data_IF_856861240253
#
_entry.id   IF_856861240253
#
_cell.length_a   1.000
_cell.length_b   1.000
_cell.length_c   1.000
_cell.angle_alpha   90.00
_cell.angle_beta   90.00
_cell.angle_gamma   90.00
#
_symmetry.space_group_name_H-M   'P 1'
#
loop_
_entity.id
_entity.type
_entity.pdbx_description
1 polymer ?
#
# COMPACT_ATOMS: atom_id res chain seq x y z
N UNK A 1 -20.15 11.94 25.23
CA UNK A 1 -19.45 12.35 23.86
C UNK A 1 -19.32 10.85 23.29
N UNK A 2 -20.01 10.56 22.03
CA UNK A 2 -19.86 9.47 21.25
C UNK A 2 -18.37 10.12 20.62
N UNK A 3 -17.80 9.06 20.64
CA UNK A 3 -16.44 9.03 19.58
C UNK A 3 -16.54 9.33 18.23
N UNK A 4 -17.09 10.17 17.61
CA UNK A 4 -17.15 10.65 16.26
C UNK A 4 -15.96 9.29 15.31
N UNK A 5 -16.73 8.45 14.65
CA UNK A 5 -16.02 7.84 13.94
C UNK A 5 -14.75 8.93 12.69
N UNK A 6 -13.83 8.40 12.51
CA UNK A 6 -13.38 8.61 11.40
C UNK A 6 -14.08 8.44 9.93
N UNK A 7 -14.11 9.75 9.13
CA UNK A 7 -14.80 10.11 7.85
C UNK A 7 -14.42 8.82 6.90
N UNK A 8 -15.19 8.29 6.59
CA UNK A 8 -14.79 7.44 5.06
C UNK A 8 -14.68 7.91 3.24
N UNK A 9 -13.95 8.19 2.84
CA UNK A 9 -14.59 8.50 1.33
C UNK A 9 -14.18 7.53 0.49
N UNK A 10 -13.80 7.87 -1.09
CA UNK A 10 -14.15 7.41 -2.16
C UNK A 10 -12.60 6.88 -2.80
N UNK A 11 -12.87 6.40 -3.43
CA UNK A 11 -11.59 5.92 -4.11
C UNK A 11 -11.53 6.89 -5.74
N UNK A 12 -10.29 6.59 -6.46
CA UNK A 12 -9.94 7.11 -7.69
C UNK A 12 -10.68 6.43 -8.62
N UNK A 13 -11.24 5.27 -8.29
CA UNK A 13 -11.92 4.23 -9.00
C UNK A 13 -13.77 4.78 -8.76
N UNK A 14 -14.28 4.91 -8.21
CA UNK A 14 -15.12 5.65 -7.84
C UNK A 14 -15.32 7.09 -8.07
N UNK A 15 -14.35 7.76 -8.01
CA UNK A 15 -14.68 9.06 -9.04
C UNK A 15 -14.49 8.89 -10.13
N UNK A 16 -14.04 8.33 -11.07
CA UNK A 16 -14.33 7.56 -11.93
C UNK A 16 -15.34 7.43 -12.21
N UNK A 17 -16.22 5.78 -11.69
CA UNK A 17 -17.00 5.86 -12.15
C UNK A 17 -18.22 6.70 -12.23
N UNK A 18 -18.29 7.84 -11.10
CA UNK A 18 -18.98 8.92 -10.91
C UNK A 18 -19.17 9.91 -12.05
N UNK A 19 -18.22 10.19 -12.06
CA UNK A 19 -18.09 10.96 -13.93
C UNK A 19 -18.15 10.59 -15.01
N UNK A 20 -18.16 9.06 -15.39
CA UNK A 20 -18.18 8.39 -16.91
C UNK A 20 -19.86 8.56 -16.56
N UNK A 21 -20.38 8.02 -15.29
CA UNK A 21 -21.99 7.76 -15.49
C UNK A 21 -22.78 9.13 -15.31
N UNK A 22 -22.47 9.99 -15.08
CA UNK A 22 -22.64 11.67 -14.87
C UNK A 22 -22.88 12.18 -16.46
N UNK A 23 -21.19 11.46 -17.09
CA UNK A 23 -21.19 11.84 -18.53
C UNK A 23 -22.30 11.43 -19.67
N UNK A 24 -22.78 9.97 -18.92
CA UNK A 24 -23.84 9.26 -19.79
C UNK A 24 -24.93 9.59 -19.35
N UNK A 25 -25.17 9.94 -18.54
CA UNK A 25 -26.72 10.36 -18.14
C UNK A 25 -27.26 11.49 -18.91
N UNK A 26 -26.13 12.58 -18.70
CA UNK A 26 -25.81 13.79 -19.16
C UNK A 26 -26.02 13.87 -20.90
N UNK A 27 -25.71 12.86 -21.65
CA UNK A 27 -25.69 12.54 -23.31
C UNK A 27 -26.95 11.75 -23.38
N UNK A 28 -27.63 10.96 -22.47
CA UNK A 28 -29.15 10.44 -22.13
C UNK A 28 -30.66 11.36 -22.43
N UNK A 29 -29.69 11.82 -21.44
CA UNK A 29 -30.84 13.14 -20.79
C UNK A 29 -31.56 14.69 -21.55
N UNK A 30 -29.78 14.99 -22.06
CA UNK A 30 -29.55 16.24 -22.47
C UNK A 30 -29.61 17.56 -21.82
N UNK A 31 -29.24 16.56 -20.45
CA UNK A 31 -28.97 17.71 -18.66
C UNK A 31 -27.83 17.32 -18.19
N UNK A 32 -27.18 18.34 -17.64
CA UNK A 32 -25.86 18.56 -16.58
C UNK A 32 -26.31 17.40 -15.36
N UNK A 33 -25.14 16.79 -14.79
CA UNK A 33 -25.80 15.83 -13.59
C UNK A 33 -24.61 17.29 -12.55
N UNK A 34 -25.66 16.98 -11.68
CA UNK A 34 -24.85 17.46 -10.59
C UNK A 34 -24.53 16.52 -9.35
N UNK A 35 -25.58 15.30 -9.16
CA UNK A 35 -24.81 14.58 -8.31
C UNK A 35 -25.45 13.20 -8.95
N UNK A 36 -24.51 12.11 -8.86
CA UNK A 36 -24.96 10.45 -9.15
C UNK A 36 -24.79 9.48 -8.25
N UNK A 37 -26.03 8.81 -8.33
CA UNK A 37 -25.63 7.20 -7.36
C UNK A 37 -24.57 6.14 -7.87
N UNK A 38 -23.61 6.06 -7.63
CA UNK A 38 -23.02 4.43 -8.34
C UNK A 38 -23.23 3.45 -7.29
N UNK A 39 -23.14 2.34 -8.34
CA UNK A 39 -23.36 0.71 -7.52
C UNK A 39 -21.44 0.45 -7.08
N UNK A 40 -20.70 0.06 -6.30
CA UNK A 40 -19.91 0.19 -5.69
C UNK A 40 -19.48 -1.89 -5.52
N UNK A 41 -18.94 -2.25 -5.79
CA UNK A 41 -18.45 -3.60 -6.22
C UNK A 41 -18.90 -4.61 -5.60
N UNK A 42 -19.40 -4.39 -4.32
CA UNK A 42 -20.32 -5.04 -3.03
C UNK A 42 -21.57 -5.12 -3.37
N UNK A 43 -22.24 -4.29 -4.12
CA UNK A 43 -23.39 -3.58 -4.51
C UNK A 43 -23.90 -2.47 -4.10
N UNK A 44 -23.40 -2.18 -2.85
CA UNK A 44 -23.87 -0.78 -2.07
C UNK A 44 -23.67 0.29 -3.04
N UNK A 45 -24.73 1.29 -2.79
CA UNK A 45 -25.05 2.76 -3.79
C UNK A 45 -24.55 3.38 -2.93
N UNK A 46 -23.95 4.72 -3.91
CA UNK A 46 -23.02 5.40 -2.90
C UNK A 46 -23.51 6.60 -3.48
N UNK A 47 -23.91 7.67 -3.50
CA UNK A 47 -24.04 8.99 -4.29
C UNK A 47 -22.73 9.86 -4.14
N UNK A 48 -22.37 10.47 -5.34
CA UNK A 48 -21.15 11.46 -5.33
C UNK A 48 -21.69 12.43 -6.07
N UNK A 49 -20.79 13.80 -5.32
CA UNK A 49 -21.07 15.18 -6.29
C UNK A 49 -20.42 15.12 -7.28
N UNK A 50 -20.60 15.40 -8.51
CA UNK A 50 -20.17 16.14 -9.91
C UNK A 50 -19.72 17.41 -9.76
N UNK A 51 -18.48 17.07 -9.82
CA UNK A 51 -17.95 19.04 -9.69
C UNK A 51 -17.87 19.90 -10.87
N UNK A 52 -17.63 19.18 -11.93
CA UNK A 52 -18.15 20.14 -13.26
C UNK A 52 -19.01 18.66 -14.03
N UNK A 53 -19.63 18.99 -15.75
CA UNK A 53 -20.78 18.58 -16.40
C UNK A 53 -20.82 19.35 -17.26
N UNK A 54 -19.90 19.33 -18.57
CA UNK A 54 -20.43 19.40 -19.62
C UNK A 54 -20.92 18.60 -21.02
N UNK A 55 -21.79 18.48 -21.72
CA UNK A 55 -22.20 17.76 -23.02
C UNK A 55 -22.47 18.22 -24.11
N UNK A 56 -22.27 17.54 -24.69
CA UNK A 56 -23.37 17.76 -25.98
C UNK A 56 -23.94 16.29 -27.01
N UNK A 57 -24.70 16.48 -27.83
CA UNK A 57 -25.13 15.21 -28.35
C UNK A 57 -24.81 13.95 -28.30
N UNK A 58 -23.84 13.81 -27.97
CA UNK A 58 -22.66 12.37 -28.46
C UNK A 58 -21.66 12.39 -27.40
N UNK A 59 -21.14 13.55 -26.52
CA UNK A 59 -20.21 13.79 -26.29
C UNK A 59 -20.03 14.31 -24.57
N UNK A 60 -19.12 14.01 -23.68
CA UNK A 60 -19.37 14.73 -21.86
C UNK A 60 -18.56 15.02 -21.74
N UNK A 61 -17.53 15.82 -20.65
CA UNK A 61 -16.91 15.86 -20.05
C UNK A 61 -17.37 16.20 -18.71
N UNK A 62 -17.01 15.43 -17.73
CA UNK A 62 -17.32 15.21 -16.04
C UNK A 62 -15.83 15.03 -15.25
N UNK A 63 -16.22 15.60 -14.10
CA UNK A 63 -15.05 16.15 -13.54
C UNK A 63 -15.38 15.09 -11.80
N UNK A 64 -14.85 14.84 -11.17
CA UNK A 64 -15.08 14.51 -9.37
C UNK A 64 -13.96 14.90 -8.87
N UNK A 65 -13.89 15.57 -7.77
CA UNK A 65 -12.91 15.87 -7.12
C UNK A 65 -13.39 14.66 -5.54
N UNK A 66 -11.95 13.87 -5.88
CA UNK A 66 -11.42 12.55 -4.74
C UNK A 66 -11.88 13.01 -3.61
N UNK A 67 -12.77 12.66 -2.78
CA UNK A 67 -13.02 13.04 -1.15
C UNK A 67 -12.53 11.74 -0.67
N UNK A 68 -11.05 11.54 -0.10
CA UNK A 68 -10.43 10.55 0.79
C UNK A 68 -11.01 10.51 2.12
N UNK A 69 -11.81 11.20 2.52
CA UNK A 69 -11.77 11.13 3.95
C UNK A 69 -10.95 11.85 5.14
N UNK A 70 -10.89 11.31 6.02
CA UNK A 70 -9.55 11.51 7.54
C UNK A 70 -8.42 10.59 6.84
N UNK A 71 -8.25 10.02 5.93
CA UNK A 71 -7.15 8.97 6.00
C UNK A 71 -6.00 9.89 4.76
N UNK A 72 -4.69 9.82 5.55
CA UNK A 72 -3.46 10.30 5.29
C UNK A 72 -3.56 10.34 3.46
N UNK A 73 -4.51 10.30 2.32
CA UNK A 73 -4.03 10.00 1.10
C UNK A 73 -3.51 11.05 -0.06
N UNK A 74 -2.49 10.98 -0.42
CA UNK A 74 -2.02 11.67 -1.70
C UNK A 74 -3.02 12.21 -2.72
N UNK A 75 -3.92 11.40 -2.95
CA UNK A 75 -4.85 11.92 -3.94
C UNK A 75 -5.79 12.02 -3.71
N UNK A 76 -5.90 13.00 -2.43
CA UNK A 76 -7.13 13.40 -1.72
C UNK A 76 -7.39 14.52 -2.36
N UNK A 77 -8.37 15.35 -2.58
CA UNK A 77 -8.95 16.22 -3.40
C UNK A 77 -8.32 16.40 -4.86
N UNK A 78 -7.44 15.47 -5.80
CA UNK A 78 -7.62 15.22 -7.05
C UNK A 78 -8.78 14.99 -7.90
N UNK A 79 -9.07 16.08 -8.75
CA UNK A 79 -10.07 16.02 -9.70
C UNK A 79 -9.56 14.83 -11.27
N UNK A 80 -10.70 14.05 -10.70
CA UNK A 80 -10.65 12.95 -12.12
C UNK A 80 -11.83 13.31 -13.22
N UNK A 81 -11.25 13.30 -13.85
CA UNK A 81 -11.67 13.80 -15.24
C UNK A 81 -11.80 12.68 -15.86
N UNK A 82 -13.24 12.79 -16.47
CA UNK A 82 -13.72 11.86 -17.64
C UNK A 82 -14.23 12.32 -18.89
N UNK A 83 -13.48 12.17 -19.81
CA UNK A 83 -13.88 12.56 -21.52
C UNK A 83 -14.41 10.96 -21.99
N UNK A 84 -16.22 11.48 -21.66
CA UNK A 84 -17.20 10.40 -22.68
C UNK A 84 -17.43 10.60 -24.32
N UNK A 85 -17.44 9.41 -24.83
CA UNK A 85 -18.18 9.94 -26.38
C UNK A 85 -18.60 8.21 -26.61
N UNK A 86 -19.41 8.70 -28.06
CA UNK A 86 -20.48 7.69 -28.58
C UNK A 86 -19.92 6.74 -29.41
N UNK A 87 -19.01 5.79 -29.80
CA UNK A 87 -18.67 4.99 -30.78
C UNK A 87 -19.89 4.43 -31.65
N UNK A 88 -19.45 4.02 -32.92
CA UNK A 88 -19.88 3.41 -33.83
C UNK A 88 -19.93 1.78 -33.60
N UNK A 89 -19.48 0.97 -32.95
CA UNK A 89 -19.39 -0.17 -32.00
C UNK A 89 -20.37 -0.30 -31.25
N UNK A 90 -21.45 -0.65 -31.36
CA UNK A 90 -22.92 -1.01 -30.75
C UNK A 90 -22.51 -2.12 -29.45
N UNK A 91 -22.75 -1.46 -27.94
CA UNK A 91 -22.42 -2.32 -26.59
C UNK A 91 -20.97 -2.45 -26.41
N UNK A 92 -20.17 -2.22 -26.84
CA UNK A 92 -18.65 -1.78 -26.72
C UNK A 92 -18.06 -0.95 -25.54
N UNK A 93 -17.78 -1.18 -24.49
CA UNK A 93 -17.14 -0.23 -23.84
C UNK A 93 -15.69 0.00 -23.57
N UNK A 94 -14.92 1.06 -24.17
CA UNK A 94 -13.50 1.22 -24.05
C UNK A 94 -13.36 2.07 -23.27
N UNK A 95 -12.07 1.38 -22.18
CA UNK A 95 -11.57 2.26 -21.00
C UNK A 95 -10.39 2.59 -21.11
N UNK A 96 -9.65 3.87 -21.55
CA UNK A 96 -8.45 4.30 -21.69
C UNK A 96 -8.04 5.61 -20.16
N UNK A 97 -6.57 5.48 -20.49
CA UNK A 97 -6.07 6.71 -19.57
C UNK A 97 -5.90 7.86 -20.64
N UNK A 98 -5.88 9.16 -19.88
CA UNK A 98 -5.38 10.59 -20.82
C UNK A 98 -4.37 11.02 -19.46
N UNK A 99 -4.01 12.05 -19.45
CA UNK A 99 -3.49 12.51 -18.66
C UNK A 99 -3.08 13.04 -17.15
N UNK A 100 -2.39 12.63 -16.66
CA UNK A 100 -1.71 12.18 -15.50
C UNK A 100 -2.50 10.67 -14.68
N UNK A 101 -3.29 9.85 -15.55
CA UNK A 101 -3.11 8.38 -15.63
C UNK A 101 -2.23 7.76 -15.28
N UNK A 102 -1.07 6.93 -14.60
CA UNK A 102 0.00 5.94 -15.07
C UNK A 102 -0.02 5.37 -16.18
N UNK A 103 1.24 4.94 -16.61
CA UNK A 103 1.88 3.85 -17.71
C UNK A 103 2.42 2.98 -17.03
N UNK A 104 1.90 1.83 -16.96
CA UNK A 104 2.54 0.27 -16.57
C UNK A 104 3.95 -0.14 -17.21
N UNK A 105 5.01 0.15 -16.57
CA UNK A 105 6.47 0.09 -16.77
C UNK A 105 6.91 -1.78 -16.42
N UNK A 106 6.14 -1.97 -15.27
CA UNK A 106 6.78 -3.21 -15.06
C UNK A 106 5.41 -4.29 -14.91
N UNK A 107 5.95 -6.01 -14.34
CA UNK A 107 4.88 -6.89 -15.02
C UNK A 107 4.38 -6.85 -13.36
N UNK A 108 3.58 -7.85 -12.90
CA UNK A 108 2.99 -8.17 -11.72
C UNK A 108 2.08 -8.04 -11.01
N UNK A 109 1.66 -6.85 -11.46
CA UNK A 109 0.50 -6.00 -11.36
C UNK A 109 -1.03 -6.70 -11.53
N UNK A 110 -1.11 -7.17 -12.75
CA UNK A 110 -2.24 -8.02 -13.64
C UNK A 110 -2.32 -7.02 -14.16
N UNK A 111 -2.11 -5.98 -14.94
CA UNK A 111 -2.00 -5.17 -15.36
C UNK A 111 -0.84 -5.11 -16.83
N UNK A 112 -1.40 -4.72 -18.23
CA UNK A 112 -0.85 -4.77 -19.36
C UNK A 112 0.36 -3.68 -19.64
N UNK A 113 1.37 -4.26 -19.72
CA UNK A 113 3.12 -3.16 -19.68
C UNK A 113 2.64 -2.19 -21.00
N UNK A 114 2.98 -1.12 -20.88
CA UNK A 114 2.65 0.13 -21.50
C UNK A 114 1.41 0.18 -21.48
N UNK A 115 0.17 -0.66 -21.16
CA UNK A 115 -1.15 0.19 -20.73
C UNK A 115 -1.28 1.09 -19.50
N UNK A 116 -2.50 1.42 -19.45
CA UNK A 116 -2.95 2.87 -18.39
C UNK A 116 -3.34 1.70 -17.09
N UNK A 117 -2.61 2.93 -16.20
CA UNK A 117 -2.67 2.23 -14.89
C UNK A 117 -3.99 2.35 -14.38
N UNK A 118 -5.38 1.51 -15.05
CA UNK A 118 -6.48 1.41 -14.31
C UNK A 118 -7.01 -0.10 -13.79
N UNK A 119 -7.03 -0.06 -12.88
CA UNK A 119 -6.72 -1.52 -12.28
C UNK A 119 -8.68 -2.24 -12.51
N UNK A 120 -8.48 -3.28 -12.99
CA UNK A 120 -9.99 -4.61 -13.20
C UNK A 120 -10.86 -3.97 -12.10
N UNK A 121 -10.75 -4.20 -11.20
CA UNK A 121 -12.48 -3.37 -10.27
C UNK A 121 -12.84 -1.85 -10.66
N UNK A 122 -11.35 -1.06 -10.99
CA UNK A 122 -12.24 0.21 -11.38
C UNK A 122 -13.11 -0.12 -12.64
N UNK A 123 -12.09 -0.76 -13.72
CA UNK A 123 -12.62 -1.01 -14.63
C UNK A 123 -14.24 -1.53 -15.04
N UNK A 124 -14.32 -2.46 -14.16
CA UNK A 124 -15.52 -3.59 -14.24
C UNK A 124 -16.68 -2.71 -13.12
N UNK A 125 -16.26 -1.74 -12.63
CA UNK A 125 -17.22 -0.83 -11.31
C UNK A 125 -17.53 -0.10 -12.87
N UNK A 126 -16.83 0.97 -13.62
CA UNK A 126 -17.30 2.09 -14.50
C UNK A 126 -17.89 0.63 -15.66
N UNK A 127 -17.80 -0.14 -16.01
CA UNK A 127 -18.58 -1.14 -17.08
C UNK A 127 -19.98 -1.12 -16.57
N UNK A 128 -20.07 -1.81 -15.44
CA UNK A 128 -20.88 -2.59 -15.19
C UNK A 128 -22.33 -0.87 -14.79
N UNK A 129 -21.58 0.41 -14.20
CA UNK A 129 -22.64 1.55 -13.80
C UNK A 129 -23.21 2.27 -15.39
N UNK A 130 -22.24 1.88 -16.32
CA UNK A 130 -22.62 2.65 -17.71
C UNK A 130 -23.77 1.65 -18.46
N UNK A 131 -23.50 0.13 -18.62
CA UNK A 131 -24.47 -0.56 -19.00
C UNK A 131 -25.63 -0.82 -17.78
N UNK A 132 -25.92 0.00 -16.62
CA UNK A 132 -27.10 -0.21 -16.15
C UNK A 132 -27.88 1.23 -16.18
N UNK A 133 -27.33 1.77 -17.05
CA UNK A 133 -28.11 3.18 -17.73
C UNK A 133 -27.94 3.26 -18.92
N UNK A 134 -27.34 2.19 -19.89
CA UNK A 134 -27.21 3.12 -21.23
C UNK A 134 -27.63 2.24 -22.02
N UNK A 135 -28.92 1.57 -21.80
CA UNK A 135 -30.06 1.17 -22.30
C UNK A 135 -30.13 1.37 -23.70
N UNK A 136 -30.47 1.92 -24.52
CA UNK A 136 -31.14 2.00 -25.97
C UNK A 136 -29.90 2.69 -26.73
N UNK A 137 -29.35 3.93 -25.72
CA UNK A 137 -27.72 4.19 -26.72
C UNK A 137 -26.84 3.20 -27.07
N UNK A 138 -26.18 2.36 -25.52
CA UNK A 138 -25.60 0.75 -25.98
C UNK A 138 -26.23 -0.16 -27.02
N UNK A 139 -27.34 -0.52 -27.19
CA UNK A 139 -27.79 -0.82 -28.27
C UNK A 139 -27.66 -0.64 -29.67
N UNK A 140 -26.73 0.64 -30.28
CA UNK A 140 -27.04 1.71 -31.53
C UNK A 140 -25.58 1.98 -31.13
N UNK A 141 -24.67 2.51 -30.37
CA UNK A 141 -23.46 2.87 -30.52
C UNK A 141 -22.69 2.27 -29.09
N UNK A 142 -21.13 2.07 -28.98
CA UNK A 142 -20.65 1.90 -27.93
C UNK A 142 -20.13 3.31 -27.30
N UNK A 143 -19.44 2.87 -26.49
CA UNK A 143 -18.96 3.99 -25.41
C UNK A 143 -17.23 4.29 -24.91
N UNK A 144 -16.74 5.44 -25.65
CA UNK A 144 -15.33 5.16 -24.96
C UNK A 144 -15.54 6.22 -24.11
N UNK A 145 -14.61 6.52 -22.66
CA UNK A 145 -14.47 6.58 -21.35
C UNK A 145 -12.47 6.93 -21.55
N UNK A 146 -12.30 7.91 -21.56
CA UNK A 146 -10.72 8.90 -21.48
C UNK A 146 -11.01 8.93 -20.11
N UNK A 147 -10.18 8.44 -18.79
CA UNK A 147 -9.68 9.01 -17.88
C UNK A 147 -8.59 9.76 -17.77
N UNK A 148 -8.79 11.47 -17.23
CA UNK A 148 -7.28 12.06 -17.10
C UNK A 148 -7.43 12.31 -15.23
N UNK A 149 -6.17 12.67 -14.78
CA UNK A 149 -6.15 13.46 -13.70
C UNK A 149 -4.84 14.54 -13.64
N UNK A 150 -5.36 15.84 -13.97
CA UNK A 150 -4.02 16.88 -14.34
C UNK A 150 -2.92 17.21 -13.13
N UNK A 151 -3.55 17.11 -12.10
CA UNK A 151 -2.33 16.74 -10.96
C UNK A 151 -1.74 15.37 -10.84
N UNK A 152 -2.06 14.31 -11.56
CA UNK A 152 -1.84 12.74 -11.72
C UNK A 152 -0.25 12.65 -11.66
N UNK A 153 0.09 13.69 -12.60
CA UNK A 153 2.19 13.50 -13.10
C UNK A 153 2.67 14.19 -12.07
N UNK A 154 1.86 15.17 -11.10
CA UNK A 154 2.85 15.49 -9.49
C UNK A 154 2.76 14.52 -8.74
N UNK A 155 1.67 13.90 -8.51
CA UNK A 155 1.08 13.10 -7.50
C UNK A 155 1.74 11.73 -7.54
N UNK A 156 1.68 10.94 -8.50
CA UNK A 156 2.63 9.55 -9.16
C UNK A 156 3.60 9.63 -8.00
N UNK A 157 5.34 10.40 -8.18
CA UNK A 157 6.27 10.24 -7.42
C UNK A 157 5.71 10.05 -5.85
N UNK A 158 4.84 10.93 -5.28
CA UNK A 158 4.49 10.88 -4.07
C UNK A 158 3.96 9.54 -3.64
N UNK A 159 3.53 8.15 -4.41
CA UNK A 159 3.10 7.14 -4.26
C UNK A 159 4.01 5.98 -4.26
N UNK A 160 3.48 5.08 -3.82
CA UNK A 160 4.07 3.32 -4.14
C UNK A 160 4.02 3.25 -6.01
N UNK A 161 3.63 4.49 -6.64
CA UNK A 161 3.41 4.01 -7.86
C UNK A 161 4.94 3.91 -8.35
N UNK A 162 6.71 4.92 -8.31
CA UNK A 162 7.38 4.56 -8.81
C UNK A 162 7.95 2.87 -8.84
N UNK A 163 7.97 2.58 -7.74
CA UNK A 163 8.83 1.25 -7.02
C UNK A 163 7.98 0.28 -7.66
N UNK A 164 6.46 0.39 -7.61
CA UNK A 164 6.05 -0.56 -8.83
C UNK A 164 6.08 -0.58 -9.90
N UNK A 165 6.64 0.08 -10.84
CA UNK A 165 6.47 0.39 -11.93
C UNK A 165 5.42 1.10 -12.78
N UNK A 166 4.35 1.82 -12.18
CA UNK A 166 3.68 2.69 -12.42
C UNK A 166 4.41 4.42 -13.06
N UNK A 167 4.41 4.96 -13.68
CA UNK A 167 5.47 6.11 -14.36
C UNK A 167 4.18 7.17 -14.90
N UNK A 168 4.71 8.57 -14.89
CA UNK A 168 4.07 9.47 -15.36
C UNK A 168 1.95 9.90 -14.99
N UNK A 169 2.16 9.03 -13.47
CA UNK A 169 0.79 9.41 -13.48
C UNK A 169 0.33 8.67 -12.01
N UNK A 170 -0.81 8.74 -11.47
CA UNK A 170 -1.39 8.23 -10.64
C UNK A 170 -2.08 6.86 -10.90
N UNK A 171 -2.65 5.89 -10.39
CA UNK A 171 -3.51 4.92 -10.86
C UNK A 171 -4.84 4.95 -10.33
N UNK A 172 -5.80 4.77 -11.15
CA UNK A 172 -7.24 4.27 -10.98
C UNK A 172 -7.49 3.40 -10.27
N UNK A 173 -7.72 3.47 -8.67
CA UNK A 173 -7.76 1.86 -8.03
C UNK A 173 -8.85 2.20 -7.17
N UNK A 174 -8.92 0.93 -6.57
CA UNK A 174 -10.22 0.73 -5.50
C UNK A 174 -10.60 -0.47 -5.53
N UNK A 175 -10.27 -1.43 -4.99
CA UNK A 175 -11.47 -2.91 -4.24
C UNK A 175 -12.64 -2.90 -4.13
N UNK A 176 -13.01 -1.79 -2.74
CA UNK A 176 -13.90 -1.82 -2.48
C UNK A 176 -15.14 -0.41 -2.53
N UNK A 177 -14.21 0.67 -3.58
CA UNK A 177 -14.43 2.03 -3.98
C UNK A 177 -14.37 2.81 -3.18
N UNK A 178 -14.40 2.04 -1.54
CA UNK A 178 -14.41 3.34 -0.57
C UNK A 178 -13.09 3.13 0.16
N UNK A 179 -12.53 4.25 0.37
CA UNK A 179 -11.23 4.67 1.64
C UNK A 179 -11.94 4.84 3.01
N UNK A 180 -10.98 3.82 3.54
CA UNK A 180 -11.10 3.86 5.02
C UNK A 180 -9.96 4.12 5.67
N UNK A 181 -10.09 4.98 6.54
CA UNK A 181 -8.97 5.99 6.98
C UNK A 181 -7.91 4.77 7.97
N UNK A 182 -6.88 4.44 7.69
CA UNK A 182 -5.46 4.02 7.91
C UNK A 182 -6.06 1.94 8.11
N UNK A 183 -6.60 1.74 6.76
CA UNK A 183 -7.36 0.20 6.34
C UNK A 183 -5.93 -0.28 5.96
N UNK A 184 -5.93 -1.29 7.16
CA UNK A 184 -4.96 -2.43 7.28
C UNK A 184 -4.61 -3.51 5.74
N UNK A 185 -6.14 -3.57 5.62
CA UNK A 185 -6.22 -4.25 4.11
C UNK A 185 -6.11 -3.42 3.63
N UNK A 186 -5.71 -2.09 2.95
CA UNK A 186 -5.11 -1.37 1.61
C UNK A 186 -3.71 -1.70 1.39
N UNK A 187 -3.16 -1.55 3.38
CA UNK A 187 -1.69 -1.72 3.51
C UNK A 187 -0.93 -3.02 2.97
N UNK A 188 -2.09 -4.25 3.22
CA UNK A 188 -1.63 -5.31 3.09
C UNK A 188 -1.90 -5.89 1.51
N UNK A 189 -2.80 -4.93 0.88
CA UNK A 189 -2.79 -5.47 -0.50
C UNK A 189 -1.37 -4.69 -1.30
N UNK A 190 -1.10 -3.41 -0.38
CA UNK A 190 0.12 -2.45 -1.31
C UNK A 190 1.21 -3.36 -0.97
N UNK A 191 1.50 -4.25 0.44
CA UNK A 191 2.60 -5.20 0.48
C UNK A 191 2.21 -6.36 -0.42
N UNK A 192 1.68 -6.56 -0.64
CA UNK A 192 1.76 -7.98 -1.58
C UNK A 192 1.74 -7.51 -3.10
N UNK A 193 0.96 -6.38 -3.80
CA UNK A 193 1.76 -6.03 -4.97
C UNK A 193 3.47 -5.76 -5.22
N UNK A 194 3.48 -5.20 -4.09
CA UNK A 194 4.88 -4.38 -4.27
C UNK A 194 5.83 -6.14 -4.57
N UNK A 195 5.96 -7.28 -3.54
CA UNK A 195 6.26 -8.18 -4.02
C UNK A 195 5.74 -9.04 -5.31
N UNK A 196 4.62 -9.19 -5.84
CA UNK A 196 3.99 -9.69 -6.79
C UNK A 196 4.86 -8.61 -7.87
N UNK A 197 5.28 -7.42 -7.53
CA UNK A 197 6.25 -7.36 -9.06
C UNK A 197 7.43 -7.82 -9.14
N UNK A 198 8.11 -7.62 -7.60
CA UNK A 198 9.74 -8.39 -7.71
C UNK A 198 9.80 -9.52 -8.09
N UNK A 199 8.61 -10.53 -7.22
CA UNK A 199 8.69 -11.67 -8.15
C UNK A 199 8.63 -11.68 -9.78
N UNK A 200 7.69 -10.71 -10.50
CA UNK A 200 7.44 -11.04 -11.96
C UNK A 200 8.61 -10.51 -12.45
N UNK A 201 9.45 -9.39 -12.19
CA UNK A 201 11.24 -9.18 -11.97
C UNK A 201 11.86 -10.26 -12.42
N UNK A 202 11.43 -11.02 -11.49
CA UNK A 202 12.77 -11.98 -11.16
C UNK A 202 13.09 -11.87 -10.26
N UNK A 203 13.15 -11.33 -9.59
CA UNK A 203 13.81 -11.19 -7.83
C UNK A 203 13.37 -12.28 -7.39
N UNK A 204 14.62 -13.18 -6.20
CA UNK A 204 13.64 -14.00 -5.05
C UNK A 204 14.38 -13.46 -4.35
N UNK A 205 14.98 -12.85 -3.72
CA UNK A 205 15.32 -11.43 -2.49
C UNK A 205 15.13 -10.18 -2.88
N UNK A 206 14.14 -9.76 -1.72
CA UNK A 206 13.82 -9.26 -0.82
C UNK A 206 14.39 -8.08 0.51
N UNK A 207 14.05 -6.94 0.41
CA UNK A 207 14.54 -6.17 1.60
C UNK A 207 13.24 -5.28 2.43
N UNK A 208 12.76 -6.20 3.14
CA UNK A 208 11.67 -6.14 4.04
C UNK A 208 12.07 -4.95 5.33
N UNK A 209 11.18 -3.33 5.01
CA UNK A 209 11.79 -2.59 5.90
C UNK A 209 10.65 -1.52 6.85
N UNK A 210 10.66 -1.54 7.95
CA UNK A 210 9.95 -1.02 9.21
C UNK A 210 9.28 0.27 8.57
N UNK A 211 9.79 0.89 7.52
CA UNK A 211 9.87 2.23 7.21
C UNK A 211 10.37 2.94 6.09
N UNK A 212 10.20 4.26 6.18
CA UNK A 212 11.32 5.30 5.32
C UNK A 212 12.69 5.24 5.63
N UNK A 213 12.94 5.40 6.81
CA UNK A 213 14.19 5.68 7.68
C UNK A 213 15.00 4.46 7.55
N UNK A 214 14.69 3.47 7.60
CA UNK A 214 15.26 1.59 7.65
C UNK A 214 15.16 1.31 6.13
N UNK A 215 14.21 1.87 5.38
CA UNK A 215 14.80 1.41 3.53
C UNK A 215 15.84 2.46 3.24
N UNK A 216 16.67 3.65 3.95
CA UNK A 216 17.44 4.55 3.41
C UNK A 216 18.54 3.88 3.91
N UNK A 217 19.06 3.27 5.25
CA UNK A 217 19.51 2.95 5.64
C UNK A 217 20.02 2.12 5.41
N UNK A 218 19.37 0.91 4.83
CA UNK A 218 19.24 -0.55 4.46
C UNK A 218 20.06 -0.47 2.62
N UNK A 219 19.38 1.26 2.02
CA UNK A 219 19.92 0.99 0.85
C UNK A 219 21.53 1.15 0.71
N UNK A 220 21.99 1.65 2.13
CA UNK A 220 23.40 1.91 2.21
C UNK A 220 24.19 1.04 2.36
N UNK A 221 23.69 -0.45 2.45
CA UNK A 221 24.14 -1.75 2.35
C UNK A 221 23.58 -3.04 1.83
N UNK A 222 22.98 -3.21 0.94
CA UNK A 222 22.28 -4.01 0.42
C UNK A 222 21.78 -3.14 -0.79
N UNK A 223 22.58 -4.03 -1.81
CA UNK A 223 22.19 -3.19 -3.70
C UNK A 223 21.30 -4.34 -4.17
N UNK A 224 20.27 -3.65 -4.29
CA UNK A 224 18.95 -4.15 -5.12
C UNK A 224 18.51 -3.24 -5.96
N UNK A 225 17.25 -3.27 -7.11
CA UNK A 225 16.50 -3.06 -7.84
C UNK A 225 15.75 -2.12 -6.44
N UNK A 226 15.26 -1.29 -6.68
CA UNK A 226 14.05 -0.19 -5.77
C UNK A 226 13.18 -1.21 -5.64
N UNK A 227 12.39 -2.20 -6.57
CA UNK A 227 11.02 -3.06 -6.49
C UNK A 227 11.38 -3.80 -5.44
N UNK A 228 12.35 -4.54 -4.97
CA UNK A 228 12.91 -5.39 -4.18
C UNK A 228 12.67 -4.62 -2.35
N UNK A 229 12.98 -3.61 -2.63
CA UNK A 229 12.23 -2.64 -0.84
C UNK A 229 10.99 -2.51 -1.11
N UNK A 230 10.73 -3.53 -0.05
CA UNK A 230 9.01 -3.64 0.43
C UNK A 230 8.94 -3.09 2.10
N UNK A 231 8.14 -2.00 1.73
CA UNK A 231 7.79 -1.21 3.27
C UNK A 231 6.74 -1.74 4.15
N UNK A 232 6.85 -2.96 4.67
CA UNK A 232 6.28 -3.53 5.71
C UNK A 232 5.84 -2.98 6.68
N UNK A 233 6.58 -2.05 6.99
CA UNK A 233 5.48 -1.02 7.95
C UNK A 233 5.58 -1.90 9.64
N UNK A 234 4.24 -2.24 10.33
CA UNK A 234 4.22 -3.11 10.74
C UNK A 234 4.07 -4.47 10.86
N UNK A 235 3.37 -4.80 9.75
CA UNK A 235 2.90 -6.19 9.06
C UNK A 235 3.90 -7.42 8.72
N UNK A 236 5.26 -7.49 9.97
CA UNK A 236 6.01 -8.19 9.62
C UNK A 236 5.94 -9.73 9.83
N UNK A 237 5.17 -10.17 10.57
CA UNK A 237 4.46 -11.51 9.91
C UNK A 237 3.28 -11.83 9.10
N UNK A 238 2.77 -11.09 8.40
CA UNK A 238 1.95 -11.14 7.05
C UNK A 238 3.19 -11.00 5.87
N UNK A 239 3.96 -9.84 5.67
CA UNK A 239 4.76 -9.87 5.10
C UNK A 239 5.81 -10.85 4.53
N UNK A 240 6.10 -11.78 5.57
CA UNK A 240 6.78 -12.71 5.44
C UNK A 240 6.15 -14.09 5.18
N UNK A 241 5.63 -14.32 5.86
CA UNK A 241 3.98 -15.12 5.17
C UNK A 241 3.72 -14.84 3.06
N UNK A 242 3.69 -13.57 3.12
CA UNK A 242 3.42 -14.05 1.70
C UNK A 242 5.10 -14.16 0.60
N UNK A 243 6.16 -13.38 1.50
CA UNK A 243 7.87 -14.10 0.78
C UNK A 243 7.60 -15.73 0.92
N UNK A 244 6.73 -16.35 1.78
CA UNK A 244 6.69 -18.03 1.91
C UNK A 244 6.07 -18.60 0.87
N UNK A 245 4.68 -17.76 0.15
CA UNK A 245 3.82 -18.49 -0.55
C UNK A 245 4.14 -18.06 -2.35
N UNK A 246 5.61 -16.62 -1.85
CA UNK A 246 5.91 -16.47 -3.37
C UNK A 246 7.25 -17.20 -3.67
N UNK A 247 8.10 -18.24 -3.04
CA UNK A 247 9.37 -19.02 -3.03
C UNK A 247 10.36 -17.72 -2.82
N UNK A 248 10.38 -16.63 -1.68
CA UNK A 248 11.35 -16.14 -2.23
C UNK A 248 12.23 -16.43 -1.09
N UNK A 249 13.87 -16.60 -1.81
CA UNK A 249 15.04 -17.15 -1.42
C UNK A 249 15.40 -16.06 -0.05
N UNK A 250 15.28 -14.97 -0.57
CA UNK A 250 15.88 -14.56 0.71
C UNK A 250 15.58 -13.53 1.22
N UNK A 251 15.12 -12.98 2.09
CA UNK A 251 14.60 -11.57 2.90
C UNK A 251 15.63 -11.19 3.90
N UNK A 252 16.09 -9.89 3.70
CA UNK A 252 16.46 -9.22 4.45
C UNK A 252 15.47 -8.21 5.44
N UNK A 253 15.68 -8.37 6.80
CA UNK A 253 14.40 -7.90 7.75
C UNK A 253 15.07 -6.51 8.23
N UNK A 254 15.06 -5.76 7.77
CA UNK A 254 15.67 -4.51 8.52
C UNK A 254 14.87 -3.45 9.37
N UNK A 255 15.84 -2.79 10.50
CA UNK A 255 14.63 -2.20 11.34
C UNK A 255 15.68 -1.40 12.57
N UNK A 256 14.65 -0.88 13.51
CA UNK A 256 15.51 -0.20 15.12
C UNK A 256 14.44 -0.72 15.55
N UNK A 257 15.31 -0.78 16.86
CA UNK A 257 15.24 -1.59 18.15
C UNK A 257 13.55 -1.61 18.54
N UNK A 258 12.95 -0.86 18.35
CA UNK A 258 11.40 -0.96 18.79
C UNK A 258 10.51 -1.82 17.93
N UNK A 259 10.72 -2.14 16.63
CA UNK A 259 10.24 -3.15 15.50
C UNK A 259 10.57 -4.11 15.85
N UNK A 260 11.97 -4.59 15.92
CA UNK A 260 12.58 -6.25 15.72
C UNK A 260 12.03 -6.54 17.05
N UNK A 261 12.80 -6.10 18.34
CA UNK A 261 12.18 -6.26 19.51
C UNK A 261 10.55 -7.17 19.42
N UNK A 262 10.28 -6.79 19.36
CA UNK A 262 8.77 -6.64 19.06
C UNK A 262 8.38 -8.48 17.90
N UNK A 263 8.90 -8.45 17.13
CA UNK A 263 8.94 -9.24 15.83
C UNK A 263 9.86 -10.06 16.69
N UNK A 264 11.13 -10.01 17.61
CA UNK A 264 12.07 -11.17 18.51
C UNK A 264 11.09 -11.69 19.53
N UNK A 265 9.90 -10.87 20.11
CA UNK A 265 8.96 -11.26 20.65
C UNK A 265 8.04 -12.13 20.50
N UNK A 266 8.00 -12.51 19.43
CA UNK A 266 7.15 -13.49 18.26
C UNK A 266 6.05 -12.75 17.67
N UNK A 267 5.67 -11.48 17.80
CA UNK A 267 4.21 -10.41 17.56
C UNK A 267 4.88 -10.64 15.87
N UNK A 268 3.65 -11.02 15.43
CA UNK A 268 2.86 -11.00 13.90
C UNK A 268 3.11 -9.69 13.49
N UNK A 269 1.81 -8.44 14.00
CA UNK A 269 2.05 -6.84 13.72
C UNK A 269 2.07 -6.07 14.91
N UNK A 270 3.57 -5.57 14.20
CA UNK A 270 3.94 -4.17 15.47
C UNK A 270 3.52 -3.34 16.33
N UNK A 271 2.40 -3.01 15.97
CA UNK A 271 1.45 -1.91 15.65
C UNK A 271 1.03 -1.79 17.39
N UNK A 272 1.56 -0.63 18.18
CA UNK A 272 1.39 0.00 19.55
C UNK A 272 0.55 -0.58 20.31
N UNK A 273 -1.10 -0.70 19.70
CA UNK A 273 -2.64 -0.81 20.10
C UNK A 273 -2.58 -2.59 19.92
N UNK A 274 -1.68 -2.92 19.34
CA UNK A 274 -1.63 -4.52 18.88
C UNK A 274 -0.36 -4.98 19.75
N UNK A 275 0.46 -4.44 20.49
CA UNK A 275 1.44 -4.92 21.65
C UNK A 275 2.49 -3.61 21.66
N UNK A 276 2.65 -4.24 23.41
CA UNK A 276 3.76 -3.35 23.46
C UNK A 276 4.78 -3.81 23.91
N UNK A 277 5.94 -2.95 23.95
CA UNK A 277 7.38 -3.78 23.92
C UNK A 277 7.90 -4.67 25.30
N UNK A 278 7.87 -5.92 25.39
CA UNK A 278 7.99 -6.67 26.39
C UNK A 278 9.33 -6.03 27.35
N UNK A 279 9.36 -5.76 28.13
CA UNK A 279 10.61 -4.96 28.97
C UNK A 279 11.16 -6.47 29.80
N UNK A 280 9.82 -7.33 29.88
CA UNK A 280 10.77 -8.69 30.81
C UNK A 280 11.14 -9.64 29.90
N UNK A 281 10.82 -9.45 28.59
CA UNK A 281 11.42 -10.16 27.61
C UNK A 281 12.74 -9.71 27.32
N UNK A 282 12.99 -8.30 26.87
CA UNK A 282 14.40 -7.47 26.56
C UNK A 282 14.98 -7.67 28.06
N UNK A 283 15.06 -8.11 29.55
CA UNK A 283 15.80 -8.14 30.31
C UNK A 283 16.21 -9.51 30.31
N UNK A 284 15.01 -10.26 30.27
CA UNK A 284 16.15 -11.86 29.62
C UNK A 284 16.96 -12.31 28.71
N UNK A 285 16.65 -11.31 27.53
CA UNK A 285 17.65 -10.82 26.88
C UNK A 285 19.18 -10.40 27.38
N UNK A 286 19.26 -9.37 28.25
CA UNK A 286 20.14 -9.02 28.55
C UNK A 286 20.75 -9.78 29.17
N UNK A 287 19.96 -10.49 30.51
CA UNK A 287 20.70 -11.55 31.73
C UNK A 287 21.49 -12.57 30.66
N UNK A 288 20.92 -13.20 29.14
CA UNK A 288 21.26 -13.61 28.71
C UNK A 288 22.70 -13.65 28.13
N UNK A 289 22.28 -12.20 28.11
CA UNK A 289 24.53 -11.59 27.30
C UNK A 289 25.12 -11.08 28.30
N UNK A 290 24.62 -11.78 29.94
CA UNK A 290 25.64 -11.45 30.86
C UNK A 290 25.59 -9.98 31.90
N UNK A 291 24.19 -9.27 31.73
CA UNK A 291 24.22 -8.00 32.33
C UNK A 291 24.09 -8.55 33.55
N UNK A 292 23.86 -7.28 34.61
CA UNK A 292 24.27 -7.51 36.01
C UNK A 292 22.51 -7.32 36.52
N UNK A 293 22.80 -7.84 37.86
CA UNK A 293 21.37 -7.53 38.25
C UNK A 293 20.76 -6.18 38.31
N UNK A 294 21.60 -4.74 38.66
CA UNK A 294 21.05 -3.62 38.12
C UNK A 294 20.48 -3.26 37.29
N UNK A 295 21.55 -3.50 36.29
CA UNK A 295 21.11 -3.18 34.95
C UNK A 295 19.76 -3.89 34.45
N UNK A 296 19.75 -5.12 34.40
CA UNK A 296 18.38 -5.99 33.87
C UNK A 296 17.20 -5.34 35.18
N UNK A 297 17.42 -4.81 36.12
CA UNK A 297 16.11 -3.85 37.30
C UNK A 297 16.53 -2.54 35.92
N UNK A 298 17.21 -2.03 35.55
CA UNK A 298 17.10 -0.96 34.62
C UNK A 298 15.85 -1.73 33.87
N UNK A 299 16.33 -2.10 32.64
CA UNK A 299 15.71 -2.60 31.84
C UNK A 299 14.11 -2.90 31.97
N UNK A 300 13.58 -3.37 33.06
CA UNK A 300 12.54 -3.73 33.55
C UNK A 300 11.52 -2.76 33.72
N UNK A 301 12.51 -1.66 33.94
CA UNK A 301 11.32 -0.35 34.49
C UNK A 301 11.56 0.65 33.01
N UNK A 302 12.22 0.01 31.93
CA UNK A 302 12.43 1.13 31.03
C UNK A 302 10.45 1.51 30.66
N UNK A 303 10.81 2.44 29.53
CA UNK A 303 9.22 2.77 28.99
C UNK A 303 9.68 2.70 27.55
N UNK A 304 10.87 2.13 26.85
CA UNK A 304 10.78 1.76 25.33
C UNK A 304 12.14 1.31 25.13
N UNK A 305 11.87 0.48 23.71
CA UNK A 305 12.50 -0.63 23.37
C UNK A 305 14.16 0.38 23.59
N UNK A 306 14.18 2.05 22.81
CA UNK A 306 15.10 2.47 22.78
C UNK A 306 15.29 3.16 23.85
N UNK A 307 14.82 3.14 25.18
CA UNK A 307 15.28 3.59 26.32
C UNK A 307 16.49 2.03 26.85
N UNK A 308 16.09 0.94 26.76
CA UNK A 308 16.21 0.11 26.71
C UNK A 308 17.63 -0.39 26.29
N UNK A 309 18.00 0.14 24.92
CA UNK A 309 19.06 0.27 23.92
C UNK A 309 20.22 1.37 24.68
N UNK A 310 19.72 2.22 25.29
CA UNK A 310 20.69 3.51 25.89
C UNK A 310 20.94 3.16 27.18
N UNK A 311 20.30 1.83 28.02
CA UNK A 311 20.81 1.02 28.91
C UNK A 311 21.89 0.18 29.02
N UNK A 312 21.89 -0.56 27.86
CA UNK A 312 22.53 -1.67 27.43
C UNK A 312 23.66 -1.40 27.09
N UNK A 313 23.69 -0.02 25.82
CA UNK A 313 25.13 0.79 25.50
C UNK A 313 25.79 1.48 26.66
N UNK A 314 25.20 2.19 27.61
CA UNK A 314 25.69 2.79 28.81
C UNK A 314 26.42 1.95 30.04
N UNK A 315 25.54 0.23 30.26
CA UNK A 315 26.55 -0.43 31.05
C UNK A 315 27.12 -1.62 30.09
N UNK A 316 27.55 -1.15 28.57
CA UNK A 316 28.19 -2.07 28.05
C UNK A 316 27.98 -3.74 28.49
N UNK A 317 26.43 -3.62 27.97
CA UNK A 317 26.10 -5.28 27.75
C UNK A 317 25.97 -5.84 26.41
N UNK A 318 27.45 -6.12 26.16
CA UNK A 318 27.88 -6.72 24.76
C UNK A 318 27.01 -7.74 24.18
N UNK A 319 27.05 -8.59 22.83
CA UNK A 319 26.20 -9.27 22.51
C UNK A 319 24.62 -9.26 22.35
N UNK A 320 23.27 -8.34 23.31
CA UNK A 320 22.40 -7.91 23.44
C UNK A 320 21.58 -7.59 22.05
N UNK A 321 22.31 -7.00 21.16
CA UNK A 321 21.57 -6.49 20.00
C UNK A 321 21.58 -8.10 18.76
N UNK A 322 22.75 -8.79 19.45
CA UNK A 322 22.72 -9.87 18.45
C UNK A 322 21.51 -11.00 19.02
N UNK A 323 21.38 -10.82 19.97
CA UNK A 323 20.36 -12.21 20.84
C UNK A 323 18.61 -11.52 20.26
N UNK A 324 18.80 -9.97 20.33
CA UNK A 324 17.20 -9.54 19.87
C UNK A 324 17.42 -9.69 18.40
N UNK A 325 18.18 -9.37 17.31
CA UNK A 325 18.19 -9.96 16.04
C UNK A 325 18.04 -11.52 15.56
N UNK A 326 18.97 -12.37 16.76
CA UNK A 326 18.72 -13.95 16.45
C UNK A 326 17.12 -14.12 17.00
N UNK A 327 16.51 -13.61 17.91
CA UNK A 327 15.25 -14.33 18.57
C UNK A 327 13.97 -13.83 16.74
N UNK A 328 14.33 -12.31 16.48
CA UNK A 328 13.60 -11.97 15.27
C UNK A 328 13.48 -12.68 14.09
N UNK A 329 14.51 -13.36 14.18
CA UNK A 329 15.21 -14.31 12.83
C UNK A 329 14.23 -15.39 12.71
N UNK A 330 14.60 -15.84 14.09
CA UNK A 330 13.75 -17.14 14.48
C UNK A 330 12.32 -17.31 14.77
N UNK A 331 11.82 -15.96 15.09
CA UNK A 331 10.64 -15.73 14.77
C UNK A 331 9.80 -15.57 13.37
N UNK A 332 10.38 -14.80 12.73
CA UNK A 332 10.12 -14.00 11.37
C UNK A 332 10.07 -15.51 10.49
N UNK A 333 11.30 -16.26 10.70
CA UNK A 333 11.09 -17.64 10.30
C UNK A 333 9.97 -18.94 10.38
N UNK A 334 9.50 -18.99 11.57
CA UNK A 334 8.07 -19.27 11.70
C UNK A 334 7.08 -19.28 11.18
N UNK A 335 7.07 -17.48 11.02
CA UNK A 335 5.98 -17.17 10.59
C UNK A 335 5.62 -16.98 8.72
N UNK A 336 6.75 -17.84 8.71
CA UNK A 336 6.74 -18.00 7.10
C UNK A 336 7.01 -19.54 6.79
N UNK A 337 6.30 -20.81 8.19
CA UNK A 337 6.43 -21.99 8.16
C UNK A 337 8.23 -22.59 8.03
N UNK A 338 8.83 -21.45 7.94
CA UNK A 338 10.62 -21.87 7.78
C UNK A 338 10.63 -21.90 6.62
N UNK A 339 9.81 -21.59 5.61
CA UNK A 339 10.17 -21.57 3.99
C UNK A 339 11.82 -20.66 3.27
N UNK A 340 11.55 -19.48 4.18
CA UNK A 340 12.15 -17.86 3.71
C UNK A 340 13.57 -17.86 4.77
N UNK A 341 14.61 -18.09 4.15
CA UNK A 341 15.90 -17.48 5.25
C UNK A 341 15.69 -15.67 4.87
N UNK A 342 16.19 -15.59 6.11
CA UNK A 342 16.25 -14.45 6.82
C UNK A 342 17.50 -13.95 7.37
N UNK A 343 18.07 -12.75 7.26
CA UNK A 343 18.66 -11.96 7.68
C UNK A 343 17.97 -10.67 8.37
N UNK A 344 18.27 -10.65 9.46
CA UNK A 344 17.82 -9.04 10.40
C UNK A 344 19.05 -8.22 10.61
N UNK A 345 19.04 -6.96 10.14
CA UNK A 345 20.01 -5.95 10.41
C UNK A 345 19.06 -4.87 11.14
N UNK A 346 19.90 -4.56 12.51
CA UNK A 346 19.73 -3.45 13.21
C UNK A 346 20.22 -2.67 13.32
N UNK A 347 19.53 -1.31 12.63
CA UNK A 347 20.33 -0.23 12.90
C UNK A 347 20.14 0.46 13.90
N UNK A 348 21.11 1.44 14.55
CA UNK A 348 20.88 2.95 15.31
C UNK A 348 20.12 3.95 14.73
N UNK A 349 20.00 4.72 15.30
CA UNK A 349 19.10 5.88 15.19
C UNK A 349 20.18 7.16 14.02
N UNK A 350 21.37 6.62 13.87
CA UNK A 350 22.39 7.33 13.56
C UNK A 350 22.84 6.85 12.32
N UNK A 351 22.30 5.73 11.65
CA UNK A 351 23.01 4.29 10.69
C UNK A 351 24.08 3.55 10.87
N UNK A 352 24.36 3.27 12.49
CA UNK A 352 25.27 2.08 12.57
C UNK A 352 24.56 1.22 12.85
N UNK A 353 25.43 -0.57 12.39
CA UNK A 353 24.60 -1.18 12.67
C UNK A 353 24.96 -2.00 13.77
N UNK A 354 24.10 -2.21 14.35
CA UNK A 354 24.08 -3.04 16.02
C UNK A 354 24.13 -4.42 16.01
N UNK A 355 23.66 -5.00 15.24
CA UNK A 355 23.42 -6.22 14.67
C UNK A 355 22.88 -6.74 13.58
N UNK A 356 23.43 -7.91 13.12
CA UNK A 356 23.51 -8.44 11.69
C UNK A 356 23.30 -10.17 12.41
N UNK A 357 22.34 -10.66 11.93
CA UNK A 357 21.84 -12.08 12.02
C UNK A 357 21.25 -12.90 10.68
N UNK A 358 21.78 -13.84 10.80
CA UNK A 358 20.95 -14.65 9.57
C UNK A 358 20.46 -16.13 9.58
N UNK A 359 19.64 -16.12 9.27
CA UNK A 359 19.10 -18.00 9.56
C UNK A 359 18.36 -18.40 8.46
N UNK A 360 18.70 -19.83 8.51
CA UNK A 360 18.11 -20.31 6.70
C UNK A 360 19.17 -20.35 5.83
N UNK A 361 20.07 -19.82 5.86
CA UNK A 361 21.26 -19.04 4.87
C UNK A 361 21.97 -20.69 4.72
N UNK A 362 22.11 -21.12 3.90
CA UNK A 362 23.16 -22.31 3.52
C UNK A 362 24.51 -22.09 3.21
#
# INVERSE_FOLDING_TARGET
>A
MEKKGLKTGYTTGSSATAAAKAGLLSVINQKEQKDVQIRLPRGDMMEIHVHSCSFESGRARCSVIKDGGDDPDVTHGAEIIVDLSLTDKPGEIEIGGGEGVGTVTKPGLGLEINGPAINPVPKRMIDENLREIGGEILKRSGVSVIISVPRGRELGPKTDNPRIGIAGGISILGTSGIVVPFSTASYAASIRQNIDVAVAMGDDTLVLTTGGRSEEYARKVIELPDHCFVQMGDFSGYTIQQCGKKDIKMAYVVGFIGKLAKMAAGVKQTHVKGSKVDMAFLAGLAEKAGAGADTIGKIKKANTARHVSEIVLEDAVDGFFELVAGEACRHMRNHSEQRVPIEVILFDFDGNIMARRSEGIL
#
